data_IF_649491050405
#
_entry.id   IF_649491050405
#
_cell.length_a   1.000
_cell.length_b   1.000
_cell.length_c   1.000
_cell.angle_alpha   90.00
_cell.angle_beta   90.00
_cell.angle_gamma   90.00
#
_symmetry.space_group_name_H-M   'P 1'
#
loop_
_entity.id
_entity.type
_entity.pdbx_description
1 polymer ?
#
# COMPACT_ATOMS: atom_id res chain seq x y z
N UNK A 1 -10.57 3.44 7.30
CA UNK A 1 -8.86 3.44 7.37
C UNK A 1 -8.93 4.76 8.14
N UNK A 2 -9.32 5.34 8.48
CA UNK A 2 -9.01 6.44 9.67
C UNK A 2 -9.28 5.82 10.82
N UNK A 3 -10.79 4.98 11.03
CA UNK A 3 -10.90 4.27 12.10
C UNK A 3 -10.27 3.20 12.26
N UNK A 4 -9.49 2.32 11.68
CA UNK A 4 -9.00 1.13 11.58
C UNK A 4 -7.35 1.36 12.07
N UNK A 5 -6.91 2.63 11.69
CA UNK A 5 -5.46 3.22 11.65
C UNK A 5 -5.00 3.26 13.25
N UNK A 6 -6.43 3.02 14.20
CA UNK A 6 -6.09 3.71 15.45
C UNK A 6 -6.58 1.95 16.24
N UNK A 7 -6.66 0.84 15.79
CA UNK A 7 -6.69 -0.32 16.10
C UNK A 7 -5.30 -1.22 16.37
N UNK A 8 -4.76 -1.05 17.65
CA UNK A 8 -3.65 -1.62 18.02
C UNK A 8 -3.50 -3.07 17.30
N UNK A 9 -4.62 -4.00 17.04
CA UNK A 9 -4.39 -5.40 16.42
C UNK A 9 -4.44 -5.27 15.25
N UNK A 10 -4.76 -4.06 14.45
CA UNK A 10 -4.88 -3.76 12.93
C UNK A 10 -3.03 -3.86 12.69
N UNK A 11 -2.70 -2.25 13.28
CA UNK A 11 -1.57 -2.41 13.24
C UNK A 11 -0.54 -3.23 13.57
N UNK A 12 -0.55 -4.21 14.67
CA UNK A 12 0.25 -5.07 14.45
C UNK A 12 0.41 -6.19 13.73
N UNK A 13 -1.30 -7.24 12.84
CA UNK A 13 -0.81 -7.13 12.04
C UNK A 13 -0.28 -6.78 10.97
N UNK A 14 -0.40 -5.74 10.18
CA UNK A 14 0.41 -5.22 9.51
C UNK A 14 2.15 -4.87 9.49
N UNK A 15 2.68 -4.46 10.76
CA UNK A 15 3.70 -4.76 11.14
C UNK A 15 4.36 -6.25 10.88
N UNK A 16 3.68 -7.32 11.46
CA UNK A 16 4.06 -8.81 11.49
C UNK A 16 3.97 -8.83 9.69
N UNK A 17 3.03 -8.62 9.06
CA UNK A 17 3.38 -8.88 7.41
C UNK A 17 4.50 -8.46 6.94
N UNK A 18 4.98 -6.83 7.53
CA UNK A 18 5.88 -6.12 6.88
C UNK A 18 7.43 -7.12 7.48
N UNK A 19 7.32 -7.30 8.74
CA UNK A 19 8.83 -7.73 8.94
C UNK A 19 8.91 -9.42 8.68
N UNK A 20 7.66 -10.00 8.29
CA UNK A 20 8.16 -11.35 7.35
C UNK A 20 8.25 -11.08 6.29
N UNK A 21 8.38 -9.95 5.71
CA UNK A 21 8.12 -9.29 4.41
C UNK A 21 7.51 -9.89 3.43
N UNK A 22 5.92 -10.15 3.97
CA UNK A 22 4.58 -11.07 3.28
C UNK A 22 4.20 -9.67 2.27
N UNK A 23 3.69 -10.03 1.03
CA UNK A 23 2.90 -9.43 0.31
C UNK A 23 1.77 -7.95 1.41
N UNK A 24 1.53 -7.22 0.78
CA UNK A 24 0.82 -6.11 1.39
C UNK A 24 0.30 -5.29 0.11
N UNK A 25 -0.81 -5.07 -0.01
CA UNK A 25 -1.45 -4.51 -1.22
C UNK A 25 -2.40 -3.62 -0.16
N UNK A 26 -1.92 -2.14 -0.65
CA UNK A 26 -3.07 -0.97 -0.02
C UNK A 26 -3.79 0.26 -1.47
N UNK A 27 -4.46 0.71 -0.88
CA UNK A 27 -4.98 1.33 -1.92
C UNK A 27 -5.68 2.45 -0.90
N UNK A 28 -5.94 4.01 -2.27
CA UNK A 28 -6.54 5.14 -1.81
C UNK A 28 -6.45 5.55 -0.15
N UNK A 29 -6.94 5.49 0.73
CA UNK A 29 -6.56 6.22 1.88
C UNK A 29 -6.45 4.58 2.91
N UNK A 30 -6.72 3.94 2.36
CA UNK A 30 -5.47 2.12 3.30
C UNK A 30 -4.30 2.65 3.39
N UNK A 31 -3.62 3.83 3.07
CA UNK A 31 -2.48 3.59 3.01
C UNK A 31 -1.95 4.73 4.20
N UNK A 32 -3.00 5.28 5.11
CA UNK A 32 -3.19 5.40 6.68
C UNK A 32 -2.82 4.53 7.37
N UNK A 33 -3.35 3.13 7.42
CA UNK A 33 -3.15 2.03 8.09
C UNK A 33 -1.76 1.52 8.55
N UNK A 34 -1.13 1.91 6.89
CA UNK A 34 0.32 1.76 6.53
C UNK A 34 1.42 2.78 7.44
N UNK A 35 1.32 4.17 7.23
CA UNK A 35 1.83 5.07 7.85
C UNK A 35 1.68 5.05 9.28
N UNK A 36 0.30 4.84 9.64
CA UNK A 36 0.14 4.65 11.27
C UNK A 36 0.92 3.43 12.12
N UNK A 37 1.28 2.26 11.43
CA UNK A 37 1.94 1.13 11.61
C UNK A 37 3.63 1.37 11.10
N UNK A 38 3.96 2.64 10.40
CA UNK A 38 5.37 2.60 10.82
C UNK A 38 6.05 1.96 9.00
N UNK A 39 5.38 1.20 8.89
CA UNK A 39 5.66 0.00 7.48
C UNK A 39 6.50 0.64 6.17
N UNK A 40 5.68 2.42 6.11
CA UNK A 40 6.20 2.95 5.07
C UNK A 40 7.44 3.53 4.73
N UNK A 41 8.13 3.79 6.23
CA UNK A 41 9.65 4.51 6.28
C UNK A 41 10.15 3.34 4.96
N UNK A 42 11.50 4.29 4.14
CA UNK A 42 12.20 3.40 3.31
C UNK A 42 11.62 3.33 2.26
N UNK A 43 10.38 3.18 2.25
CA UNK A 43 9.71 3.08 0.98
C UNK A 43 9.00 3.75 0.25
N UNK A 44 9.04 3.51 -1.13
CA UNK A 44 8.48 3.62 -2.16
C UNK A 44 6.80 3.61 -2.27
N UNK A 45 5.96 4.51 -2.31
CA UNK A 45 4.27 3.91 -2.82
C UNK A 45 3.51 4.96 -2.86
N UNK A 46 2.30 5.03 -3.46
CA UNK A 46 1.41 5.82 -3.85
C UNK A 46 0.13 5.52 -2.98
N UNK A 47 -0.87 6.67 -3.27
CA UNK A 47 -2.04 6.48 -2.13
C UNK A 47 -3.09 7.85 -3.44
N UNK A 48 -4.14 7.64 -2.39
CA UNK A 48 -4.83 9.09 -2.61
C UNK A 48 -4.27 10.27 -2.70
N UNK A 49 -3.72 11.31 -3.74
CA UNK A 49 -3.09 12.25 -3.59
C UNK A 49 -3.23 13.35 -2.15
N UNK A 50 -4.44 13.56 -1.41
CA UNK A 50 -4.34 13.84 -0.34
C UNK A 50 -3.72 13.31 1.16
N UNK A 51 -3.30 11.94 0.90
CA UNK A 51 -2.35 11.06 1.87
C UNK A 51 -0.70 11.28 1.22
N UNK A 52 -0.67 12.09 0.34
CA UNK A 52 0.77 11.76 -0.31
C UNK A 52 1.75 12.81 1.02
N UNK A 53 1.61 13.67 1.79
CA UNK A 53 2.12 14.14 3.12
C UNK A 53 1.84 13.44 4.44
N UNK A 54 1.70 12.35 4.47
CA UNK A 54 1.32 11.76 5.68
C UNK A 54 2.20 10.43 5.32
N UNK A 55 2.73 9.92 3.97
CA UNK A 55 3.65 9.29 3.63
C UNK A 55 4.88 9.90 3.89
N UNK A 56 4.95 11.30 3.40
CA UNK A 56 6.21 11.51 3.47
C UNK A 56 6.81 11.83 4.97
N UNK A 57 5.55 12.24 5.69
CA UNK A 57 6.34 12.29 7.12
C UNK A 57 6.19 11.14 7.91
N UNK A 58 5.78 10.14 7.92
CA UNK A 58 6.05 8.85 8.25
C UNK A 58 7.68 7.97 7.25
N UNK A 59 8.46 9.07 7.26
CA UNK A 59 9.95 8.72 6.35
C UNK A 59 9.66 8.10 4.87
N UNK A 60 8.22 7.64 3.93
CA UNK A 60 8.42 7.10 2.60
C UNK A 60 8.55 7.91 1.87
N UNK A 61 8.44 7.87 0.63
CA UNK A 61 8.80 8.64 -0.93
C UNK A 61 7.57 8.35 -1.37
N UNK A 62 6.53 8.92 -1.27
CA UNK A 62 5.51 9.39 -1.74
C UNK A 62 5.77 9.82 -3.57
N UNK A 63 5.03 8.49 -4.38
CA UNK A 63 4.72 8.46 -5.64
C UNK A 63 3.94 9.14 -6.79
N UNK A 64 3.55 9.78 -7.00
CA UNK A 64 2.30 10.39 -7.99
C UNK A 64 2.10 9.45 -9.30
N UNK A 65 1.23 8.87 -9.55
CA UNK A 65 0.76 7.86 -11.09
C UNK A 65 -0.25 8.35 -11.04
N UNK A 66 -0.39 8.47 -12.59
CA UNK A 66 -2.37 8.47 -12.96
C UNK A 66 -2.99 7.40 -12.05
N UNK A 67 -4.06 8.04 -11.66
CA UNK A 67 -5.34 7.28 -11.56
C UNK A 67 -5.73 5.95 -11.14
N UNK A 68 -5.18 5.75 -12.60
CA UNK A 68 -5.64 4.66 -13.07
C UNK A 68 -4.83 3.15 -12.80
N UNK A 69 -3.59 3.85 -12.47
CA UNK A 69 -2.20 2.81 -12.04
C UNK A 69 -1.87 2.36 -10.81
N UNK A 70 -0.75 1.46 -10.57
CA UNK A 70 -0.50 0.88 -9.39
C UNK A 70 0.89 1.31 -9.58
N UNK A 71 1.39 1.49 -7.82
CA UNK A 71 2.86 1.38 -7.97
C UNK A 71 3.21 0.16 -7.19
N UNK A 72 4.53 -0.60 -7.59
CA UNK A 72 5.50 -1.85 -6.88
C UNK A 72 6.45 -1.79 -6.34
N UNK A 73 6.85 -1.75 -5.06
CA UNK A 73 8.03 -1.49 -4.25
C UNK A 73 7.92 -3.11 -3.52
N UNK A 74 8.93 -3.87 -4.20
CA UNK A 74 9.06 -5.15 -3.76
C UNK A 74 7.22 -5.86 -3.70
N UNK A 75 7.14 -6.33 -2.28
CA UNK A 75 6.03 -6.87 -1.84
C UNK A 75 4.96 -5.71 -1.80
N UNK A 76 4.95 -4.64 -1.50
CA UNK A 76 4.10 -3.49 -1.62
C UNK A 76 3.86 -3.18 -2.73
N UNK A 77 2.34 -3.56 -3.07
CA UNK A 77 1.84 -2.75 -4.36
C UNK A 77 0.25 -1.70 -3.43
N UNK A 78 0.88 -0.43 -4.39
CA UNK A 78 -0.10 0.79 -3.76
C UNK A 78 -1.07 1.17 -5.01
N UNK A 79 -1.90 1.99 -4.97
CA UNK A 79 -2.68 2.40 -5.74
C UNK A 79 -3.17 3.44 -5.22
N UNK A 80 -3.67 4.91 -6.06
CA UNK A 80 -4.35 6.03 -5.60
C UNK A 80 -5.74 6.10 -5.16
N UNK A 81 -6.49 5.66 -6.26
CA UNK A 81 -8.47 5.22 -6.15
C UNK A 81 -8.78 4.10 -7.21
N UNK A 82 -9.99 4.04 -6.48
CA UNK A 82 -10.51 2.67 -7.42
C UNK A 82 -10.56 2.82 -9.05
N UNK A 83 -10.42 3.59 -10.11
CA UNK A 83 -10.38 3.62 -11.21
C UNK A 83 -8.72 2.79 -11.42
N UNK A 84 -7.87 2.43 -10.12
CA UNK A 84 -6.81 1.78 -10.87
C UNK A 84 -6.81 0.21 -10.16
N UNK A 85 -7.97 0.10 -9.42
CA UNK A 85 -8.43 -1.30 -9.01
C UNK A 85 -7.75 -2.37 -10.09
N UNK A 86 -7.98 -2.52 -11.62
CA UNK A 86 -7.68 -3.51 -12.54
C UNK A 86 -6.10 -3.81 -12.36
N UNK A 87 -5.33 -2.82 -12.13
CA UNK A 87 -3.93 -2.43 -11.98
C UNK A 87 -3.49 -2.87 -10.71
N UNK A 88 -4.27 -2.39 -10.17
CA UNK A 88 -3.56 -2.89 -8.65
C UNK A 88 -3.73 -4.84 -8.36
N UNK A 89 -4.74 -5.08 -8.88
CA UNK A 89 -5.40 -6.92 -8.30
C UNK A 89 -4.24 -7.24 -9.34
N UNK A 90 -4.13 -6.95 -10.58
CA UNK A 90 -3.05 -7.48 -11.51
C UNK A 90 -1.77 -7.73 -10.87
N UNK A 91 -1.34 -6.62 -10.52
CA UNK A 91 0.15 -6.33 -9.42
C UNK A 91 0.20 -7.37 -8.69
N UNK A 92 -0.42 -7.09 -7.75
CA UNK A 92 -0.84 -8.10 -6.36
C UNK A 92 -0.45 -9.25 -7.05
N UNK A 93 -1.72 -10.08 -7.73
CA UNK A 93 -1.54 -11.36 -7.88
C UNK A 93 0.08 -11.93 -8.36
N UNK A 94 0.80 -11.11 -9.22
CA UNK A 94 2.23 -11.10 -9.43
C UNK A 94 2.85 -11.49 -8.15
N UNK A 95 2.75 -11.01 -7.65
CA UNK A 95 3.52 -10.46 -6.17
C UNK A 95 3.37 -11.98 -5.36
N UNK A 96 1.69 -12.12 -5.67
CA UNK A 96 1.57 -13.48 -4.35
C UNK A 96 2.14 -14.67 -5.06
N UNK A 97 2.38 -14.75 -6.78
CA UNK A 97 3.23 -15.79 -7.53
C UNK A 97 1.70 -16.07 -8.10
N UNK A 98 0.41 -15.56 -8.59
CA UNK A 98 -0.89 -16.18 -9.25
C UNK A 98 -0.08 -16.42 -10.40
N UNK A 99 -0.89 -17.00 -11.17
CA UNK A 99 -0.42 -17.51 -12.56
C UNK A 99 -1.86 -17.33 -12.93
N UNK A 100 -2.09 -16.34 -14.18
CA UNK A 100 -3.44 -16.35 -14.50
C UNK A 100 -3.16 -17.38 -15.97
N UNK A 101 -3.84 -18.74 -16.04
CA UNK A 101 -3.71 -19.39 -17.70
C UNK A 101 -5.31 -19.55 -18.12
N UNK A 102 -5.24 -18.79 -19.62
CA UNK A 102 -6.33 -18.89 -20.32
C UNK A 102 -6.24 -19.95 -21.64
#
# INVERSE_FOLDING_TARGET
>A
PEYLRLQADVLNLVRDFATHNKPIAAICHGLQILTAAGVVKGRRCTAYPACGPEITLAGGQFVAVPIDQAYVDGNLVTAPAWPAHPAWLREFLKVLGAKITI
#
